data_IF_795754700033
#
_entry.id   IF_795754700033
#
_cell.length_a   1.000
_cell.length_b   1.000
_cell.length_c   1.000
_cell.angle_alpha   90.00
_cell.angle_beta   90.00
_cell.angle_gamma   90.00
#
_symmetry.space_group_name_H-M   'P 1'
#
loop_
_entity.id
_entity.type
_entity.pdbx_description
1 polymer ?
#
# COMPACT_ATOMS: atom_id res chain seq x y z
N UNK A 1 13.38 -15.15 -9.66
CA UNK A 1 13.47 -14.63 -8.30
C UNK A 1 12.43 -15.27 -6.88
N UNK A 2 12.92 -15.40 -6.46
CA UNK A 2 12.68 -16.09 -4.99
C UNK A 2 11.31 -15.29 -4.22
N UNK A 3 11.01 -15.88 -3.17
CA UNK A 3 10.04 -14.82 -2.30
C UNK A 3 11.23 -13.53 -1.70
N UNK A 4 12.43 -14.80 -0.99
CA UNK A 4 13.36 -13.87 -0.63
C UNK A 4 13.75 -12.84 -1.28
N UNK A 5 14.00 -13.23 -2.09
CA UNK A 5 15.39 -12.32 -3.17
C UNK A 5 14.45 -10.90 -3.28
N UNK A 6 12.99 -11.27 -3.33
CA UNK A 6 12.27 -10.12 -3.97
C UNK A 6 12.52 -9.05 -2.58
N UNK A 7 11.90 -9.56 -0.96
CA UNK A 7 11.78 -8.76 -0.04
C UNK A 7 13.20 -8.45 0.29
N UNK A 8 14.34 -8.97 0.04
CA UNK A 8 15.57 -8.34 0.30
C UNK A 8 15.70 -7.10 -0.45
N UNK A 9 15.29 -7.23 -1.91
CA UNK A 9 15.79 -6.21 -3.42
C UNK A 9 14.96 -5.10 -3.03
N UNK A 10 13.45 -4.94 -2.47
CA UNK A 10 12.74 -4.03 -1.76
C UNK A 10 12.91 -3.46 -0.72
N UNK A 11 14.22 -4.40 0.35
CA UNK A 11 13.98 -3.55 1.46
C UNK A 11 15.56 -2.53 1.19
N UNK A 12 16.09 -3.09 0.42
CA UNK A 12 17.33 -2.33 -0.06
C UNK A 12 17.24 -1.19 -1.16
N UNK A 13 15.86 -0.73 -1.86
CA UNK A 13 15.51 0.13 -2.24
C UNK A 13 15.08 0.89 -1.19
N UNK A 14 14.42 0.61 -0.22
CA UNK A 14 13.09 1.41 0.86
C UNK A 14 14.56 2.01 1.58
N UNK A 15 15.62 1.70 1.64
CA UNK A 15 16.91 2.36 2.75
C UNK A 15 17.51 3.45 1.83
N UNK A 16 17.30 3.09 0.97
CA UNK A 16 17.53 4.60 -0.26
C UNK A 16 16.73 5.98 -0.52
N UNK A 17 15.86 5.19 0.12
CA UNK A 17 14.59 6.71 0.08
C UNK A 17 15.28 7.67 1.52
N UNK A 18 14.95 8.73 0.40
CA UNK A 18 14.81 10.32 1.61
C UNK A 18 13.38 10.20 2.26
N UNK A 19 13.26 9.77 3.31
CA UNK A 19 12.02 9.73 4.18
C UNK A 19 11.46 11.10 4.39
N UNK A 20 12.11 11.94 4.65
CA UNK A 20 11.41 13.74 4.49
C UNK A 20 10.79 14.08 3.49
N UNK A 21 11.80 13.38 2.21
CA UNK A 21 11.14 13.97 0.51
C UNK A 21 9.93 13.25 0.38
N UNK A 22 10.08 12.06 0.36
CA UNK A 22 8.77 10.98 0.71
C UNK A 22 7.84 12.05 1.41
N UNK A 23 7.57 11.73 2.52
CA UNK A 23 6.66 12.66 3.81
C UNK A 23 6.11 14.27 2.75
N UNK A 24 7.15 15.07 2.55
CA UNK A 24 6.64 16.00 1.97
C UNK A 24 5.75 15.78 0.35
N UNK A 25 6.02 14.86 -0.61
CA UNK A 25 5.29 14.39 -1.58
C UNK A 25 3.87 13.37 -1.01
N UNK A 26 4.17 13.16 -0.11
CA UNK A 26 2.89 12.16 0.48
C UNK A 26 1.78 12.94 0.70
N UNK A 27 2.39 14.40 1.48
CA UNK A 27 0.95 15.59 2.09
C UNK A 27 0.68 16.13 0.13
N UNK A 28 1.64 16.08 -0.45
CA UNK A 28 0.83 17.08 -1.83
C UNK A 28 0.00 15.87 -2.55
N UNK A 29 0.20 14.57 -2.57
CA UNK A 29 -0.84 13.65 -2.80
C UNK A 29 -2.17 13.44 -2.39
N UNK A 30 -2.11 13.36 -0.93
CA UNK A 30 -3.21 13.94 0.20
C UNK A 30 -3.81 15.00 -0.06
N UNK A 31 -3.45 15.93 -0.65
CA UNK A 31 -4.40 17.41 -0.86
C UNK A 31 -5.07 17.16 -2.06
N UNK A 32 -3.90 16.42 -3.01
CA UNK A 32 -5.20 16.47 -4.68
C UNK A 32 -5.87 15.14 -4.73
N UNK A 33 -5.89 14.26 -3.26
CA UNK A 33 -6.91 13.25 -3.14
C UNK A 33 -6.63 12.15 -4.22
N UNK A 34 -5.36 11.56 -4.05
CA UNK A 34 -4.82 10.79 -4.41
C UNK A 34 -4.63 9.77 -3.68
N UNK A 35 -5.27 8.26 -4.22
CA UNK A 35 -4.69 7.33 -3.41
C UNK A 35 -3.56 6.55 -3.64
N UNK A 36 -3.23 5.51 -2.60
CA UNK A 36 -2.26 4.46 -2.46
C UNK A 36 -2.46 2.94 -2.59
N UNK A 37 -2.58 2.27 -3.54
CA UNK A 37 -2.59 0.81 -3.62
C UNK A 37 -2.09 -0.06 -2.33
N UNK A 38 -3.00 -0.12 -2.00
CA UNK A 38 -2.25 -1.55 -0.99
C UNK A 38 -2.99 -2.66 -1.21
N UNK A 39 -2.35 -4.17 -1.83
CA UNK A 39 -2.19 -4.59 -2.50
C UNK A 39 -1.84 -6.46 -1.84
N UNK A 40 -2.54 -7.62 -1.38
CA UNK A 40 -2.13 -8.73 -0.88
C UNK A 40 -0.60 -9.30 -1.36
N UNK A 41 0.03 -8.91 -2.67
CA UNK A 41 1.38 -9.52 -3.05
C UNK A 41 2.22 -8.34 -1.92
N UNK A 42 2.35 -7.73 -1.39
CA UNK A 42 2.98 -7.13 0.16
C UNK A 42 3.39 -8.16 0.88
N UNK A 43 2.27 -9.14 1.27
CA UNK A 43 2.48 -10.32 2.11
C UNK A 43 3.16 -11.54 1.53
N UNK A 44 2.33 -11.67 -0.13
CA UNK A 44 2.94 -12.83 -0.68
C UNK A 44 4.58 -12.67 -1.25
N UNK A 45 5.11 -11.05 -1.13
CA UNK A 45 6.63 -11.66 -1.51
C UNK A 45 7.21 -11.34 -0.22
N UNK A 46 6.55 -11.64 1.01
CA UNK A 46 7.19 -10.88 2.80
C UNK A 46 8.17 -9.15 2.50
N UNK A 47 7.14 -8.22 2.12
CA UNK A 47 7.89 -7.35 2.30
C UNK A 47 7.12 -6.35 3.32
N UNK A 48 7.27 -7.05 4.44
CA UNK A 48 6.98 -6.69 5.94
C UNK A 48 7.78 -4.77 5.77
N UNK A 49 8.62 -4.70 5.71
CA UNK A 49 9.48 -3.94 5.74
C UNK A 49 8.56 -2.19 5.24
N UNK A 50 7.80 -2.61 4.36
CA UNK A 50 6.81 -1.53 3.54
C UNK A 50 5.34 -1.19 4.65
N UNK A 51 5.59 -1.57 6.01
CA UNK A 51 4.59 -1.15 7.07
C UNK A 51 4.59 0.22 7.64
N UNK A 52 6.12 0.53 7.31
CA UNK A 52 6.70 1.55 7.56
C UNK A 52 5.87 2.85 6.95
N UNK A 53 6.28 2.55 5.06
CA UNK A 53 5.86 3.26 4.44
C UNK A 53 4.12 3.52 3.90
N UNK A 54 3.32 2.52 4.67
CA UNK A 54 1.82 2.54 4.88
C UNK A 54 1.22 3.88 5.91
N UNK A 55 2.07 3.25 7.07
CA UNK A 55 1.92 3.80 8.20
C UNK A 55 1.86 5.57 7.83
N UNK A 56 3.19 5.50 6.88
CA UNK A 56 3.60 7.05 6.84
C UNK A 56 2.44 8.04 5.79
N UNK A 57 1.58 6.92 5.15
CA UNK A 57 0.81 7.50 4.24
C UNK A 57 -0.38 7.63 4.67
N UNK A 58 -0.96 7.08 6.01
CA UNK A 58 -1.93 7.51 6.71
C UNK A 58 -1.44 8.00 7.67
N UNK A 59 -0.68 8.70 8.17
CA UNK A 59 -0.24 9.27 8.79
C UNK A 59 0.06 10.75 8.01
N UNK A 60 0.39 11.55 6.86
CA UNK A 60 0.07 12.45 5.72
C UNK A 60 -1.54 12.37 5.45
N UNK A 61 -2.18 11.85 5.51
CA UNK A 61 -3.64 11.98 5.36
C UNK A 61 -3.81 10.98 3.92
N UNK A 62 -3.18 10.53 3.64
CA UNK A 62 -3.32 10.01 1.98
C UNK A 62 -3.78 8.53 2.56
N UNK A 63 -5.14 8.21 1.39
CA UNK A 63 -6.09 7.42 1.52
C UNK A 63 -5.90 6.18 0.68
N UNK A 64 -5.87 4.59 1.11
CA UNK A 64 -5.29 3.50 0.72
C UNK A 64 -7.19 3.13 0.26
N UNK A 65 -6.22 2.32 -1.56
CA UNK A 65 -6.91 1.94 -2.55
C UNK A 65 -6.55 0.15 -2.18
N UNK A 66 -7.34 -0.59 -1.50
CA UNK A 66 -7.41 -1.63 -1.57
C UNK A 66 -8.10 -2.33 -3.31
N UNK A 67 -6.47 -3.10 -3.47
CA UNK A 67 -6.19 -3.66 -4.78
C UNK A 67 -5.61 -5.05 -4.66
N UNK A 68 -6.27 -5.86 -5.78
CA UNK A 68 -5.56 -7.49 -6.00
C UNK A 68 -4.34 -7.69 -6.41
N UNK A 69 -4.00 -5.96 -7.64
CA UNK A 69 -3.13 -6.22 -8.49
C UNK A 69 -2.92 -7.79 -9.15
N UNK A 70 -4.10 -8.46 -9.16
CA UNK A 70 -4.34 -9.96 -9.85
C UNK A 70 -4.37 -9.55 -11.25
N UNK A 71 -3.61 -10.72 -11.80
CA UNK A 71 -3.15 -11.22 -13.22
C UNK A 71 -3.83 -12.47 -13.98
N UNK A 72 -4.95 -13.05 -12.86
CA UNK A 72 -5.18 -14.02 -13.22
C UNK A 72 -6.60 -14.03 -11.93
N UNK A 73 -7.99 -14.81 -12.20
CA UNK A 73 -9.09 -14.73 -11.62
C UNK A 73 -8.29 -15.19 -10.36
N UNK A 74 -7.49 -16.40 -10.44
CA UNK A 74 -7.26 -17.21 -8.73
C UNK A 74 -6.58 -16.33 -7.75
N UNK A 75 -5.86 -15.56 -8.46
CA UNK A 75 -4.86 -14.12 -7.63
C UNK A 75 -5.95 -13.40 -7.00
N UNK A 76 -6.99 -13.15 -7.46
CA UNK A 76 -8.51 -12.03 -7.15
C UNK A 76 -8.55 -12.83 -5.39
N UNK A 77 -8.89 -13.86 -5.35
CA UNK A 77 -9.51 -14.01 -4.06
C UNK A 77 -8.22 -14.33 -2.88
N UNK A 78 -7.69 -13.07 -3.15
CA UNK A 78 -6.20 -13.03 -1.97
C UNK A 78 -6.36 -11.98 -1.44
N UNK A 79 -7.28 -11.32 -1.34
CA UNK A 79 -7.50 -10.01 -0.43
C UNK A 79 -7.85 -10.48 0.89
N UNK A 80 -8.47 -11.12 1.03
CA UNK A 80 -8.23 -11.25 2.86
C UNK A 80 -7.29 -11.47 3.43
N UNK A 81 -6.15 -11.73 2.75
CA UNK A 81 -4.67 -12.00 3.42
C UNK A 81 -4.15 -9.97 4.17
N UNK A 82 -5.15 -9.21 3.61
CA UNK A 82 -4.95 -7.94 4.23
C UNK A 82 -5.09 -7.84 5.38
N UNK A 83 -6.29 -8.51 5.82
CA UNK A 83 -7.19 -8.39 7.19
C UNK A 83 -6.32 -7.98 8.67
N UNK A 84 -5.21 -8.87 8.50
CA UNK A 84 -4.43 -8.54 9.85
C UNK A 84 -3.12 -7.31 9.88
N UNK A 85 -3.13 -6.84 8.43
CA UNK A 85 -2.10 -5.69 8.08
C UNK A 85 -3.79 -4.10 8.30
N UNK A 86 -4.44 -4.45 7.62
CA UNK A 86 -5.64 -3.52 8.07
C UNK A 86 -5.68 -2.88 9.51
N UNK A 87 -5.76 -4.33 10.34
CA UNK A 87 -6.37 -4.56 11.92
C UNK A 87 -5.15 -3.70 12.17
N UNK A 88 -3.50 -4.01 12.01
CA UNK A 88 -2.47 -3.75 12.84
C UNK A 88 -2.09 -2.02 12.47
N UNK A 89 -2.53 -1.37 11.28
CA UNK A 89 -2.49 -0.51 10.30
C UNK A 89 -3.46 0.33 11.24
N UNK A 90 -4.70 0.15 11.50
CA UNK A 90 -5.92 1.02 12.35
C UNK A 90 -6.63 1.49 11.10
N UNK A 91 -6.57 0.44 9.51
CA UNK A 91 -7.42 1.20 8.69
C UNK A 91 -8.64 0.76 8.36
N UNK A 92 -9.52 1.84 8.86
CA UNK A 92 -11.10 1.40 8.60
C UNK A 92 -11.41 2.27 7.71
N UNK A 93 -12.85 2.49 7.24
CA UNK A 93 -13.54 2.43 5.73
C UNK A 93 -13.43 4.40 5.78
N UNK A 94 -12.82 4.98 6.32
CA UNK A 94 -12.94 6.22 6.60
C UNK A 94 -11.05 6.77 5.65
N UNK A 95 -9.96 5.79 6.05
CA UNK A 95 -8.90 5.84 5.31
C UNK A 95 -9.25 5.46 3.84
N UNK A 96 -10.06 4.73 3.60
CA UNK A 96 -10.18 4.20 2.38
C UNK A 96 -10.58 5.37 0.92
N UNK A 97 -9.68 5.00 0.32
CA UNK A 97 -9.98 5.50 -1.60
C UNK A 97 -11.04 5.29 -1.93
N UNK A 98 -11.43 5.90 -2.83
CA UNK A 98 -12.81 5.45 -3.74
C UNK A 98 -12.64 6.52 -5.32
N UNK A 99 -12.00 5.52 -6.38
CA UNK A 99 -12.03 6.48 -7.47
C UNK A 99 -13.70 7.19 -7.87
N UNK A 100 -13.69 7.96 -8.17
CA UNK A 100 -14.22 8.82 -8.86
C UNK A 100 -15.35 7.72 -9.88
N UNK A 101 -16.52 7.65 -9.27
CA UNK A 101 -17.29 7.14 -10.29
C UNK A 101 -17.75 7.95 -11.29
N UNK A 102 -16.88 7.02 -12.78
CA UNK A 102 -17.75 7.53 -13.80
C UNK A 102 -19.05 7.60 -13.73
N UNK A 103 -20.14 8.37 -13.77
CA UNK A 103 -21.63 8.48 -13.91
C UNK A 103 -21.53 8.47 -15.59
N UNK A 104 -21.93 7.05 -16.05
CA UNK A 104 -22.10 7.24 -17.31
C UNK A 104 -23.92 7.43 -17.59
#
# INVERSE_FOLDING_TARGET
>A
MSKDEMAEFSKRMMEKLNWKELAETLEIAAQRGIGIELSPRFIKYKQNHLMDFYALCLEKGVKILIGSNSHSLKELDSLELLDPILEQLGIGEENLWHPYEWEW
#
